data_IF_415661917145
#
_entry.id   IF_415661917145
#
_cell.length_a   1.000
_cell.length_b   1.000
_cell.length_c   1.000
_cell.angle_alpha   90.00
_cell.angle_beta   90.00
_cell.angle_gamma   90.00
#
_symmetry.space_group_name_H-M   'P 1'
#
loop_
_entity.id
_entity.type
_entity.pdbx_description
1 polymer ?
#
# COMPACT_ATOMS: atom_id res chain seq x y z
N UNK A 1 -4.10 -15.68 -14.57
CA UNK A 1 -3.37 -15.41 -15.69
C UNK A 1 -2.10 -15.00 -16.54
N UNK A 2 -1.11 -15.99 -16.56
CA UNK A 2 0.32 -15.40 -16.17
C UNK A 2 0.82 -14.92 -17.29
N UNK A 3 1.19 -13.59 -17.96
CA UNK A 3 1.93 -13.57 -18.68
C UNK A 3 3.18 -13.65 -18.80
N UNK A 4 3.66 -14.48 -19.95
CA UNK A 4 4.99 -14.70 -19.78
C UNK A 4 6.28 -13.53 -19.75
N UNK A 5 6.52 -13.66 -18.82
CA UNK A 5 8.00 -13.05 -18.31
C UNK A 5 8.79 -14.01 -18.38
N UNK A 6 9.60 -14.21 -18.97
CA UNK A 6 11.00 -14.97 -18.96
C UNK A 6 11.96 -14.05 -17.78
N UNK A 7 11.79 -14.59 -16.68
CA UNK A 7 12.15 -14.51 -15.39
C UNK A 7 11.45 -15.56 -14.33
N UNK A 8 12.41 -15.82 -13.74
CA UNK A 8 12.14 -16.19 -12.25
C UNK A 8 11.60 -15.87 -11.65
N UNK A 9 10.15 -16.44 -11.15
CA UNK A 9 9.44 -15.73 -10.32
C UNK A 9 10.11 -16.25 -9.01
N UNK A 10 10.66 -15.03 -8.73
CA UNK A 10 10.81 -14.85 -6.74
C UNK A 10 10.34 -13.85 -6.12
N UNK A 11 10.75 -14.31 -4.80
CA UNK A 11 9.60 -13.24 -4.00
C UNK A 11 10.68 -11.96 -3.96
N UNK A 12 9.80 -10.92 -4.11
CA UNK A 12 10.26 -9.43 -3.95
C UNK A 12 11.11 -9.35 -2.63
N UNK A 13 12.33 -9.27 -2.69
CA UNK A 13 13.17 -8.28 -1.87
C UNK A 13 12.79 -6.60 -1.77
N UNK A 14 11.32 -6.91 -0.99
CA UNK A 14 11.28 -5.38 -0.25
C UNK A 14 11.66 -4.82 0.88
N UNK A 15 11.46 -3.63 1.12
CA UNK A 15 11.46 -2.95 2.80
C UNK A 15 9.56 -2.16 2.85
N UNK A 16 9.92 -1.43 3.58
CA UNK A 16 8.95 -0.59 4.07
C UNK A 16 9.35 0.47 3.22
N UNK A 17 10.71 0.80 3.10
CA UNK A 17 10.89 1.98 2.47
C UNK A 17 11.07 2.21 0.99
N UNK A 18 10.15 0.92 0.09
CA UNK A 18 10.12 0.20 -1.43
C UNK A 18 8.13 0.79 -1.57
N UNK A 19 7.93 1.20 -0.32
CA UNK A 19 6.33 0.75 -0.80
C UNK A 19 5.85 2.23 -0.49
N UNK A 20 4.42 2.47 -1.24
CA UNK A 20 3.37 3.77 -0.37
C UNK A 20 1.93 2.94 -0.27
N UNK A 21 1.51 2.70 0.77
CA UNK A 21 0.39 2.78 1.00
C UNK A 21 -0.81 3.74 1.17
N UNK A 22 -1.53 3.29 0.48
CA UNK A 22 -2.57 4.17 0.39
C UNK A 22 -4.02 3.50 1.04
N UNK A 23 -5.26 4.01 1.78
CA UNK A 23 -6.47 3.71 2.15
C UNK A 23 -7.49 4.47 1.53
N UNK A 24 -8.54 4.07 1.50
CA UNK A 24 -9.97 4.57 1.37
C UNK A 24 -10.72 4.07 2.32
N UNK A 25 -11.96 4.94 3.10
CA UNK A 25 -12.56 4.60 3.74
C UNK A 25 -14.12 4.70 3.33
N UNK A 26 -14.78 3.58 3.24
CA UNK A 26 -16.15 3.95 2.67
C UNK A 26 -17.44 3.15 3.73
N UNK A 27 -18.63 3.79 4.07
CA UNK A 27 -19.65 2.75 5.00
C UNK A 27 -20.20 2.09 4.62
N UNK A 28 -20.23 2.63 3.22
CA UNK A 28 -20.91 1.41 1.92
C UNK A 28 -20.34 1.16 0.51
N UNK A 29 -20.74 0.18 -0.23
CA UNK A 29 -20.39 0.07 -1.10
C UNK A 29 -21.16 0.86 -2.16
N UNK A 30 -22.41 1.68 -2.17
CA UNK A 30 -23.19 2.69 -2.58
C UNK A 30 -22.44 4.03 -2.07
N UNK A 31 -21.33 4.08 -1.29
CA UNK A 31 -21.22 5.55 -1.03
C UNK A 31 -20.71 6.05 -1.90
N UNK A 32 -21.76 8.00 -2.21
CA UNK A 32 -20.80 8.48 -3.75
C UNK A 32 -20.71 9.98 -3.01
N UNK A 33 -20.69 10.28 -1.78
CA UNK A 33 -20.36 11.55 -0.85
C UNK A 33 -18.44 11.48 -1.34
N UNK A 34 -18.32 13.08 -1.98
CA UNK A 34 -16.81 12.86 -2.00
C UNK A 34 -16.19 12.73 -1.20
N UNK A 35 -16.63 13.09 0.04
CA UNK A 35 -15.57 13.04 1.37
C UNK A 35 -15.29 11.41 1.67
N UNK A 36 -15.67 10.56 0.75
CA UNK A 36 -15.24 9.29 0.84
C UNK A 36 -14.52 8.75 -0.19
N UNK A 37 -14.73 9.50 -1.38
CA UNK A 37 -13.58 9.01 -2.42
C UNK A 37 -12.14 8.94 -2.22
N UNK A 38 -11.44 10.07 -1.25
CA UNK A 38 -10.32 10.50 -1.84
C UNK A 38 -9.36 9.17 -0.81
N UNK A 39 -8.05 8.68 -1.23
CA UNK A 39 -6.90 7.93 -1.18
C UNK A 39 -6.26 8.93 0.05
N UNK A 40 -5.85 8.35 1.45
CA UNK A 40 -5.00 9.20 2.49
C UNK A 40 -3.70 8.45 2.51
N UNK A 41 -2.66 8.83 2.33
CA UNK A 41 -1.41 8.23 2.44
C UNK A 41 -1.16 7.45 3.93
N UNK A 42 -0.83 6.27 3.91
CA UNK A 42 -0.09 5.57 5.61
C UNK A 42 1.48 5.34 5.37
N UNK A 43 1.93 5.95 6.74
CA UNK A 43 3.20 5.43 7.16
C UNK A 43 3.39 3.87 6.49
N UNK A 44 4.28 3.29 5.46
CA UNK A 44 4.57 1.82 5.34
C UNK A 44 5.50 1.39 6.73
N UNK A 45 6.21 1.76 7.25
CA UNK A 45 6.92 1.14 8.38
C UNK A 45 5.91 1.43 9.46
N UNK A 46 4.86 1.88 9.46
CA UNK A 46 3.57 1.76 10.81
C UNK A 46 2.89 0.65 10.47
N UNK A 47 2.71 0.27 9.12
CA UNK A 47 1.68 -0.56 8.62
C UNK A 47 2.12 -2.31 7.99
N UNK A 48 3.44 -2.07 7.69
CA UNK A 48 4.29 -3.30 7.28
C UNK A 48 5.29 -3.60 8.24
N UNK A 49 4.45 -4.83 9.16
CA UNK A 49 5.82 -4.85 10.22
C UNK A 49 6.38 -6.40 9.54
N UNK A 50 7.78 -6.33 9.57
CA UNK A 50 8.40 -7.60 9.14
C UNK A 50 8.01 -8.86 10.03
N UNK A 51 7.23 -9.88 9.88
CA UNK A 51 7.22 -11.34 10.00
C UNK A 51 8.06 -11.83 11.49
N UNK A 52 9.08 -10.76 11.47
CA UNK A 52 10.32 -11.40 12.34
C UNK A 52 9.26 -11.92 14.08
N UNK A 53 9.55 -12.75 14.68
CA UNK A 53 9.71 -13.23 15.64
C UNK A 53 11.27 -13.32 16.65
N UNK A 54 10.98 -12.33 17.37
CA UNK A 54 12.03 -11.54 18.34
C UNK A 54 13.37 -12.77 18.58
N UNK A 55 14.16 -12.98 17.45
CA UNK A 55 15.77 -13.27 17.75
C UNK A 55 16.75 -13.05 16.96
N UNK A 56 17.56 -12.46 17.88
CA UNK A 56 18.91 -12.14 17.12
C UNK A 56 19.87 -12.94 16.31
N UNK A 57 19.35 -13.74 16.05
CA UNK A 57 20.01 -14.83 14.92
C UNK A 57 19.05 -15.26 13.87
N UNK A 58 19.33 -15.04 12.63
CA UNK A 58 19.24 -15.30 12.01
C UNK A 58 19.11 -17.17 11.60
N UNK A 59 18.51 -17.96 11.99
CA UNK A 59 18.72 -19.53 12.73
C UNK A 59 18.22 -20.00 11.66
N UNK A 60 18.59 -20.72 10.76
CA UNK A 60 18.13 -21.07 9.35
C UNK A 60 18.45 -22.91 10.62
N UNK A 61 16.62 -22.68 11.21
CA UNK A 61 16.51 -23.95 12.08
C UNK A 61 15.89 -25.16 11.34
N UNK A 62 15.90 -26.63 11.77
CA UNK A 62 15.03 -27.59 10.90
C UNK A 62 13.47 -27.62 11.61
N UNK A 63 12.93 -26.49 12.11
CA UNK A 63 11.60 -26.35 12.70
C UNK A 63 10.80 -24.53 11.58
N UNK A 64 11.46 -24.00 10.77
CA UNK A 64 11.17 -22.83 10.15
C UNK A 64 12.30 -21.91 9.55
N UNK A 65 11.78 -21.22 9.13
CA UNK A 65 12.28 -19.55 8.29
C UNK A 65 11.40 -18.79 8.78
N UNK A 66 12.34 -17.80 10.05
CA UNK A 66 11.69 -16.73 10.97
C UNK A 66 12.22 -15.35 10.02
N UNK A 67 12.69 -15.82 8.36
CA UNK A 67 12.52 -13.90 7.53
C UNK A 67 11.84 -14.63 6.19
N UNK A 68 10.78 -14.77 6.05
CA UNK A 68 10.56 -15.05 4.23
C UNK A 68 10.38 -13.55 3.87
N UNK A 69 11.94 -13.59 2.66
CA UNK A 69 11.15 -12.58 2.06
C UNK A 69 10.29 -11.54 1.41
N UNK A 70 9.88 -11.18 1.64
CA UNK A 70 8.21 -10.19 0.81
C UNK A 70 7.31 -10.34 1.79
N UNK A 71 7.35 -11.45 2.64
CA UNK A 71 6.26 -11.38 3.71
C UNK A 71 6.27 -10.77 3.97
N UNK A 72 5.08 -10.03 5.06
CA UNK A 72 4.53 -8.88 6.06
C UNK A 72 3.56 -9.18 6.57
N UNK A 73 3.33 -8.40 7.85
CA UNK A 73 2.45 -8.64 8.49
C UNK A 73 2.08 -7.16 8.49
N UNK A 74 0.46 -7.42 8.13
CA UNK A 74 -0.41 -5.89 8.06
C UNK A 74 -0.99 -5.36 9.59
N UNK A 75 -0.23 -4.28 9.97
CA UNK A 75 -0.84 -3.85 10.82
C UNK A 75 -1.93 -3.01 10.68
N UNK A 76 -3.27 -2.79 11.38
CA UNK A 76 -4.25 -1.98 11.06
C UNK A 76 -4.14 -0.98 12.31
N UNK A 77 -3.81 0.26 11.99
CA UNK A 77 -3.96 1.34 13.28
C UNK A 77 -5.29 2.02 13.42
N UNK A 78 -5.52 1.76 14.98
CA UNK A 78 -6.95 2.11 15.07
C UNK A 78 -7.38 3.64 14.76
N UNK A 79 -6.13 4.72 14.72
CA UNK A 79 -6.69 5.75 14.27
C UNK A 79 -6.81 5.60 13.29
N UNK A 80 -7.09 4.79 12.04
CA UNK A 80 -7.30 4.69 11.10
C UNK A 80 -8.15 3.74 10.46
N UNK A 81 -8.54 2.97 11.28
CA UNK A 81 -9.06 1.75 10.61
C UNK A 81 -10.56 1.40 12.15
N UNK A 82 -11.01 2.45 13.04
CA UNK A 82 -11.95 2.26 14.11
C UNK A 82 -13.23 2.08 13.64
N UNK A 83 -13.62 2.50 12.07
CA UNK A 83 -15.46 2.31 11.85
C UNK A 83 -15.85 1.03 11.44
N UNK A 84 -16.88 1.15 11.66
CA UNK A 84 -17.44 0.02 10.19
C UNK A 84 -17.81 0.13 9.25
N UNK A 85 -17.32 -0.51 8.52
CA UNK A 85 -17.55 -0.52 7.31
C UNK A 85 -16.32 -0.92 5.79
N UNK A 86 -16.24 -0.27 5.04
CA UNK A 86 -15.26 -0.93 4.11
C UNK A 86 -14.33 0.21 3.99
N UNK A 87 -13.09 -0.86 4.13
CA UNK A 87 -11.56 -0.07 3.76
C UNK A 87 -10.91 -0.89 2.73
N UNK A 88 -10.29 0.38 1.21
CA UNK A 88 -9.67 -0.09 0.38
C UNK A 88 -8.11 -0.01 0.27
N UNK A 89 -7.50 -0.46 0.48
CA UNK A 89 -5.87 -0.81 0.97
C UNK A 89 -5.43 -0.83 -0.43
N UNK A 90 -4.92 -0.49 -1.21
CA UNK A 90 -3.76 0.08 -1.87
C UNK A 90 -2.14 0.36 -2.33
N UNK A 91 -1.91 -0.95 -2.06
CA UNK A 91 -0.22 -0.83 -1.92
C UNK A 91 0.54 -0.87 -3.35
N UNK A 92 1.67 0.77 -3.62
CA UNK A 92 2.21 -0.05 -4.56
C UNK A 92 3.75 0.66 -4.44
N UNK A 93 4.63 0.10 -5.61
CA UNK A 93 5.75 0.27 -5.62
C UNK A 93 6.01 1.99 -5.00
N UNK A 94 7.00 2.60 -4.32
CA UNK A 94 7.20 3.71 -3.90
C UNK A 94 7.72 4.72 -4.92
N UNK A 95 6.78 5.73 -5.18
CA UNK A 95 7.08 6.47 -6.80
C UNK A 95 8.26 7.89 -5.71
N UNK A 96 9.09 7.80 -6.78
CA UNK A 96 9.88 9.14 -6.43
C UNK A 96 10.08 10.45 -7.41
N UNK A 97 9.37 11.56 -7.64
CA UNK A 97 9.13 12.67 -8.40
C UNK A 97 10.68 12.97 -8.26
N UNK A 98 10.84 13.64 -9.82
CA UNK A 98 12.41 14.83 -10.00
C UNK A 98 11.77 15.03 -11.09
N UNK A 99 12.60 16.20 -11.87
CA UNK A 99 12.63 16.96 -13.09
C UNK A 99 14.01 16.40 -13.79
N UNK A 100 13.67 16.54 -14.93
CA UNK A 100 15.52 16.32 -15.80
C UNK A 100 15.64 17.93 -16.06
N UNK A 101 17.05 17.97 -15.06
CA UNK A 101 17.92 19.07 -14.94
C UNK A 101 18.53 19.40 -16.55
N UNK A 102 19.18 17.95 -17.23
CA UNK A 102 19.67 18.36 -18.74
C UNK A 102 19.85 16.15 -19.17
N UNK A 103 19.77 16.42 -20.23
CA UNK A 103 19.99 15.50 -21.69
C UNK A 103 21.35 15.46 -22.37
N UNK A 104 22.57 14.60 -21.91
CA UNK A 104 23.16 15.19 -22.91
C UNK A 104 24.39 13.50 -22.28
N UNK A 105 25.85 13.53 -22.96
CA UNK A 105 26.81 12.63 -23.12
C UNK A 105 27.80 12.67 -21.92
N UNK A 106 28.49 11.83 -21.55
CA UNK A 106 29.45 11.67 -20.86
C UNK A 106 30.76 12.20 -21.74
N UNK A 107 32.20 12.69 -21.28
CA UNK A 107 32.98 13.32 -21.62
C UNK A 107 33.49 12.07 -22.06
N UNK A 108 33.83 10.85 -21.58
CA UNK A 108 34.71 9.85 -22.15
C UNK A 108 33.66 9.08 -23.04
N UNK A 109 32.32 8.33 -23.09
CA UNK A 109 31.50 7.44 -24.02
C UNK A 109 30.28 9.00 -24.62
N UNK A 110 31.18 9.78 -25.51
CA UNK A 110 30.21 10.34 -26.37
C UNK A 110 28.89 9.73 -27.28
N UNK A 111 28.99 8.66 -27.18
CA UNK A 111 27.96 7.90 -27.68
C UNK A 111 27.15 7.57 -26.60
N UNK A 112 27.21 7.83 -25.24
CA UNK A 112 26.37 7.24 -24.36
C UNK A 112 25.51 8.35 -23.91
N UNK A 113 24.06 8.75 -24.54
CA UNK A 113 23.14 9.51 -23.86
C UNK A 113 22.79 9.52 -22.30
N UNK A 114 22.77 10.01 -21.64
CA UNK A 114 21.73 9.82 -20.22
C UNK A 114 21.06 11.12 -20.13
N UNK A 115 20.06 11.11 -18.74
CA UNK A 115 19.15 12.18 -18.22
C UNK A 115 20.25 12.41 -16.69
N UNK A 116 19.98 14.01 -16.92
CA UNK A 116 20.76 14.40 -15.71
C UNK A 116 19.73 14.68 -14.46
N UNK A 117 19.90 13.96 -13.54
CA UNK A 117 18.85 15.23 -12.18
C UNK A 117 19.67 15.35 -10.72
N UNK A 118 19.41 16.49 -10.77
CA UNK A 118 20.23 16.97 -9.42
C UNK A 118 19.34 16.01 -8.18
N UNK A 119 20.32 15.88 -7.15
CA UNK A 119 19.47 15.17 -6.14
C UNK A 119 19.45 15.70 -4.97
N UNK A 120 19.41 16.81 -4.85
CA UNK A 120 19.31 18.17 -3.51
C UNK A 120 17.24 18.05 -4.35
N UNK A 121 17.41 18.40 -5.83
CA UNK A 121 15.75 18.46 -6.13
C UNK A 121 14.66 17.55 -5.86
N UNK A 122 15.21 16.34 -5.27
CA UNK A 122 14.70 15.41 -5.14
C UNK A 122 14.11 15.11 -4.17
N UNK A 123 12.75 14.93 -3.68
CA UNK A 123 12.17 14.78 -2.31
C UNK A 123 12.06 13.18 -1.85
N UNK A 124 13.17 12.91 -1.55
CA UNK A 124 13.68 11.30 -1.72
C UNK A 124 15.31 11.27 -0.39
N UNK A 125 15.23 10.02 0.26
CA UNK A 125 16.41 10.24 1.07
C UNK A 125 17.62 10.00 0.77
N UNK A 126 18.60 10.75 1.12
CA UNK A 126 20.17 10.84 0.77
C UNK A 126 20.48 9.35 0.04
N UNK A 127 20.35 8.30 0.41
CA UNK A 127 20.61 7.11 -0.30
C UNK A 127 20.02 6.66 -1.29
N UNK A 128 18.95 7.34 -2.22
CA UNK A 128 18.10 7.15 -2.95
C UNK A 128 18.96 7.42 -4.74
N UNK A 129 19.90 8.17 -4.24
CA UNK A 129 20.23 8.71 -5.58
C UNK A 129 22.08 8.11 -6.05
N UNK A 130 22.60 6.89 -4.67
CA UNK A 130 23.88 6.56 -5.00
C UNK A 130 24.42 6.00 -6.28
N UNK A 131 25.36 6.15 -5.94
CA UNK A 131 26.44 5.39 -7.63
C UNK A 131 25.90 3.97 -7.67
N UNK A 132 24.66 3.27 -8.78
CA UNK A 132 24.47 2.25 -8.70
C UNK A 132 23.00 2.18 -7.93
N UNK A 133 22.12 2.76 -7.20
CA UNK A 133 21.00 2.56 -6.70
C UNK A 133 19.50 2.62 -7.21
N UNK A 134 19.64 3.14 -8.41
CA UNK A 134 18.32 3.12 -9.17
C UNK A 134 18.62 1.95 -10.18
N UNK A 135 19.51 0.98 -10.52
CA UNK A 135 19.33 -0.05 -11.82
C UNK A 135 18.33 -1.00 -11.72
N UNK A 136 17.52 -1.07 -12.48
CA UNK A 136 16.34 -1.83 -12.49
C UNK A 136 15.04 -1.04 -12.23
N UNK A 137 15.01 0.29 -11.78
CA UNK A 137 13.98 1.21 -11.15
C UNK A 137 13.02 1.46 -13.02
N UNK A 138 12.21 1.75 -12.81
CA UNK A 138 11.80 2.07 -14.19
C UNK A 138 11.70 4.15 -13.87
N UNK A 139 11.23 4.72 -15.10
CA UNK A 139 11.13 5.92 -15.25
C UNK A 139 9.95 6.26 -15.97
N UNK A 140 8.66 6.81 -15.29
CA UNK A 140 8.03 7.09 -16.05
C UNK A 140 7.55 8.96 -16.29
N UNK A 141 6.95 8.96 -17.61
CA UNK A 141 7.20 10.68 -17.89
C UNK A 141 5.63 11.22 -18.05
N UNK A 142 6.08 12.28 -17.80
CA UNK A 142 4.89 13.40 -17.32
C UNK A 142 4.67 14.67 -19.02
N UNK A 143 4.10 14.93 -19.28
CA UNK A 143 3.40 16.00 -20.31
C UNK A 143 3.62 17.15 -19.79
N UNK A 144 3.51 18.25 -20.54
CA UNK A 144 3.17 19.40 -19.65
C UNK A 144 2.46 19.76 -19.49
N UNK A 145 1.34 19.10 -19.19
CA UNK A 145 -0.53 19.27 -18.59
C UNK A 145 0.34 18.34 -16.93
N UNK A 146 1.03 18.26 -16.73
CA UNK A 146 0.99 16.81 -15.79
C UNK A 146 0.71 15.77 -16.05
N UNK A 147 0.32 15.32 -17.06
CA UNK A 147 -0.23 14.20 -17.26
C UNK A 147 0.80 12.75 -17.15
N UNK A 148 0.67 11.64 -16.38
CA UNK A 148 1.64 11.06 -16.81
C UNK A 148 1.59 10.24 -17.97
N UNK A 149 2.50 9.56 -18.84
CA UNK A 149 2.86 8.72 -20.24
C UNK A 149 2.49 7.04 -20.36
N UNK A 150 1.70 7.10 -20.85
CA UNK A 150 2.34 5.30 -21.22
C UNK A 150 3.18 4.35 -21.06
N UNK A 151 4.53 5.15 -21.89
CA UNK A 151 5.72 4.95 -21.66
C UNK A 151 6.68 4.83 -20.59
N UNK A 152 7.41 3.81 -20.54
CA UNK A 152 8.19 3.98 -19.23
C UNK A 152 10.01 3.39 -19.84
N UNK A 153 10.83 4.05 -19.21
CA UNK A 153 12.34 3.35 -19.66
C UNK A 153 12.87 2.77 -18.11
N UNK A 154 13.38 1.84 -18.59
CA UNK A 154 14.58 0.95 -17.22
C UNK A 154 15.92 1.65 -16.93
N UNK A 155 16.01 1.77 -16.18
CA UNK A 155 17.43 2.58 -15.40
C UNK A 155 18.48 1.23 -15.87
N UNK A 156 19.43 0.97 -16.75
CA UNK A 156 20.31 0.25 -16.91
C UNK A 156 21.85 0.65 -15.68
N UNK A 157 21.90 2.47 -15.20
CA UNK A 157 22.62 2.25 -14.50
C UNK A 157 22.68 3.82 -14.06
N UNK A 158 23.07 4.36 -12.90
CA UNK A 158 23.19 5.77 -12.46
C UNK A 158 24.55 5.69 -11.80
N UNK A 159 25.40 6.68 -12.26
CA UNK A 159 26.70 7.51 -11.22
C UNK A 159 26.27 8.97 -11.23
N UNK A 160 26.93 9.55 -10.04
CA UNK A 160 27.13 10.29 -9.67
C UNK A 160 27.98 11.20 -10.77
N UNK A 161 27.98 12.61 -11.33
CA UNK A 161 28.59 13.28 -12.17
C UNK A 161 29.06 14.79 -12.29
N UNK A 162 29.87 15.47 -12.71
CA UNK A 162 29.62 16.93 -12.99
C UNK A 162 30.06 17.36 -14.15
N UNK A 163 29.56 18.77 -14.61
CA UNK A 163 29.71 19.29 -15.71
C UNK A 163 31.25 19.85 -15.81
N UNK A 164 31.91 19.42 -17.63
CA UNK A 164 33.07 19.42 -17.84
C UNK A 164 33.03 20.68 -19.29
N UNK A 165 33.77 21.58 -19.22
CA UNK A 165 33.84 22.06 -20.79
C UNK A 165 34.71 21.12 -21.82
N UNK A 166 34.32 20.75 -22.72
CA UNK A 166 35.17 20.43 -23.55
C UNK A 166 35.16 21.46 -25.02
N UNK A 167 36.29 21.68 -25.48
CA UNK A 167 36.52 22.61 -26.73
C UNK A 167 35.91 21.31 -27.91
N UNK A 168 35.43 22.07 -28.79
CA UNK A 168 34.73 21.22 -30.01
C UNK A 168 35.92 21.76 -30.88
N UNK A 169 35.87 21.23 -31.87
CA UNK A 169 36.85 21.06 -32.69
C UNK A 169 37.21 22.04 -33.77
N UNK A 170 36.02 22.89 -33.70
CA UNK A 170 35.45 24.30 -34.25
C UNK A 170 35.58 25.02 -32.96
N UNK A 171 36.78 25.83 -32.85
CA UNK A 171 36.82 27.11 -31.73
C UNK A 171 36.20 27.56 -30.88
N UNK A 172 34.99 27.64 -31.65
CA UNK A 172 33.72 28.80 -31.15
C UNK A 172 32.42 28.15 -30.34
N UNK A 173 32.56 27.01 -30.00
CA UNK A 173 31.26 26.67 -29.72
C UNK A 173 32.12 25.44 -28.17
N UNK A 174 31.73 25.86 -26.79
CA UNK A 174 31.82 24.65 -25.23
C UNK A 174 30.84 24.07 -25.36
N UNK A 175 31.00 22.99 -25.85
CA UNK A 175 29.85 21.53 -25.39
C UNK A 175 30.01 21.60 -23.82
N UNK A 176 29.04 21.20 -23.37
CA UNK A 176 29.33 21.19 -21.52
C UNK A 176 28.62 19.38 -22.13
N UNK A 177 29.87 18.78 -21.13
CA UNK A 177 29.93 16.78 -21.22
C UNK A 177 29.89 16.77 -19.35
N UNK A 178 30.01 15.56 -19.24
CA UNK A 178 29.78 15.18 -17.80
C UNK A 178 30.82 14.24 -18.04
N UNK A 179 31.23 14.41 -16.66
CA UNK A 179 32.81 12.99 -16.16
C UNK A 179 32.32 12.89 -14.63
N UNK A 180 32.14 11.47 -14.24
CA UNK A 180 31.73 10.68 -13.36
C UNK A 180 32.67 11.94 -12.19
N UNK A 181 32.05 11.71 -10.99
CA UNK A 181 32.50 12.32 -9.56
C UNK A 181 31.88 12.14 -8.38
N UNK A 182 32.04 11.35 -7.52
CA UNK A 182 31.44 10.74 -6.44
C UNK A 182 30.53 11.98 -5.63
N UNK A 183 31.49 13.25 -5.63
CA UNK A 183 31.18 13.97 -4.46
C UNK A 183 30.21 14.74 -5.06
N UNK A 184 29.35 14.55 -6.54
CA UNK A 184 28.35 15.38 -7.05
C UNK A 184 27.06 15.56 -6.79
N UNK A 185 26.73 16.43 -6.63
CA UNK A 185 25.27 16.54 -6.16
C UNK A 185 23.87 16.15 -7.51
N UNK A 186 24.96 16.17 -8.95
CA UNK A 186 24.41 15.13 -10.00
C UNK A 186 24.40 14.19 -10.49
N UNK A 187 23.31 13.42 -11.29
CA UNK A 187 23.28 12.07 -11.17
C UNK A 187 23.33 12.03 -12.75
N UNK A 188 24.14 11.04 -13.04
CA UNK A 188 23.66 10.90 -14.95
C UNK A 188 23.47 9.15 -14.76
N UNK A 189 21.76 9.13 -15.82
CA UNK A 189 21.13 7.93 -15.23
C UNK A 189 21.08 7.30 -16.96
N UNK A 190 21.33 6.48 -17.40
CA UNK A 190 21.19 5.58 -18.72
C UNK A 190 19.66 4.36 -18.74
N UNK A 191 19.32 4.66 -19.60
CA UNK A 191 18.23 3.99 -19.88
C UNK A 191 17.71 3.33 -21.23
N UNK A 192 16.60 2.10 -20.99
CA UNK A 192 16.62 1.35 -22.37
C UNK A 192 15.20 1.53 -23.01
N UNK A 193 15.69 1.44 -24.67
CA UNK A 193 16.60 1.35 -25.00
C UNK A 193 17.50 2.24 -25.64
N UNK A 194 19.15 1.95 -25.62
CA UNK A 194 20.31 2.74 -26.00
C UNK A 194 20.38 2.69 -27.68
N UNK A 195 19.38 2.31 -28.46
CA UNK A 195 19.74 2.71 -29.70
C UNK A 195 18.79 2.99 -30.36
N UNK A 196 19.01 3.82 -31.58
CA UNK A 196 18.26 4.64 -32.56
C UNK A 196 16.75 3.65 -33.00
N UNK A 197 15.88 4.38 -33.32
CA UNK A 197 14.75 4.08 -34.20
C UNK A 197 15.04 3.39 -35.20
N UNK A 198 14.73 2.16 -35.71
CA UNK A 198 15.17 1.60 -37.06
C UNK A 198 15.12 2.49 -38.38
N UNK A 199 14.15 3.25 -38.41
CA UNK A 199 13.52 4.35 -39.29
C UNK A 199 14.78 5.84 -39.48
N UNK A 200 15.50 5.70 -38.31
CA UNK A 200 16.56 6.53 -38.30
C UNK A 200 17.70 6.26 -37.64
N UNK A 201 19.00 5.23 -38.23
CA UNK A 201 19.82 5.01 -37.91
C UNK A 201 20.55 5.50 -36.94
N UNK A 202 20.74 6.99 -37.09
CA UNK A 202 22.02 8.19 -36.71
C UNK A 202 21.02 9.14 -35.67
N UNK A 203 19.92 8.84 -35.08
CA UNK A 203 18.75 9.94 -34.33
C UNK A 203 18.83 9.29 -33.04
N UNK A 204 19.56 9.71 -32.37
CA UNK A 204 19.94 9.65 -30.54
C UNK A 204 18.13 9.05 -30.08
N UNK A 205 18.24 8.08 -29.44
CA UNK A 205 17.07 7.81 -28.79
C UNK A 205 16.63 8.84 -27.89
N UNK A 206 14.91 8.77 -28.22
CA UNK A 206 14.48 9.78 -27.52
C UNK A 206 14.56 9.33 -25.88
N UNK A 207 14.90 10.18 -24.89
CA UNK A 207 15.04 9.56 -23.37
C UNK A 207 14.24 10.60 -22.54
N UNK A 208 13.64 11.60 -22.83
CA UNK A 208 13.76 12.74 -22.31
C UNK A 208 13.94 13.86 -22.80
N UNK A 209 13.19 15.26 -22.02
CA UNK A 209 13.41 16.50 -22.44
C UNK A 209 14.40 17.12 -21.04
N UNK A 210 14.68 18.24 -21.45
CA UNK A 210 14.95 19.42 -20.03
C UNK A 210 14.28 19.98 -19.53
N UNK A 211 13.73 19.73 -18.44
CA UNK A 211 12.36 20.57 -17.51
C UNK A 211 11.13 19.13 -17.40
N UNK A 212 11.63 18.37 -17.67
CA UNK A 212 10.51 17.12 -17.93
C UNK A 212 10.23 16.73 -16.34
N UNK A 213 8.94 16.62 -16.30
CA UNK A 213 8.80 15.76 -14.89
C UNK A 213 8.83 14.48 -15.03
N UNK A 214 9.24 14.07 -14.07
CA UNK A 214 9.87 11.76 -14.16
C UNK A 214 8.87 11.39 -12.87
N UNK A 215 9.26 10.43 -13.27
CA UNK A 215 8.97 9.61 -11.78
C UNK A 215 9.64 7.93 -12.13
N UNK A 216 10.96 8.04 -10.40
CA UNK A 216 11.24 6.67 -10.68
C UNK A 216 10.49 5.79 -9.77
N UNK A 217 10.43 4.92 -9.94
CA UNK A 217 9.41 3.76 -9.36
C UNK A 217 10.31 2.30 -9.87
N UNK A 218 10.65 1.28 -8.33
CA UNK A 218 10.86 0.26 -8.45
C UNK A 218 10.27 -0.44 -8.74
N UNK A 219 11.29 -1.77 -9.70
CA UNK A 219 10.09 -3.06 -10.30
C UNK A 219 10.28 -4.35 -9.48
N UNK A 220 10.16 -3.99 -7.79
CA UNK A 220 10.27 -5.54 -7.48
C UNK A 220 9.33 -6.04 -7.21
N UNK A 221 8.13 -5.43 -7.02
CA UNK A 221 7.16 -6.46 -7.19
C UNK A 221 5.74 -5.13 -8.07
N UNK A 222 4.22 -5.60 -8.39
CA UNK A 222 3.46 -5.20 -8.78
C UNK A 222 2.37 -4.51 -7.78
N UNK A 223 1.47 -3.70 -8.10
CA UNK A 223 0.75 -3.17 -7.21
C UNK A 223 -0.46 -3.90 -6.61
N UNK A 224 -0.82 -3.74 -5.43
CA UNK A 224 -1.63 -5.04 -4.90
C UNK A 224 -3.12 -4.28 -4.21
N UNK A 225 -4.33 -4.52 -4.52
CA UNK A 225 -4.98 -3.68 -4.20
C UNK A 225 -5.88 -4.66 -3.04
N UNK A 226 -6.11 -4.29 -1.94
CA UNK A 226 -6.97 -5.67 -0.91
C UNK A 226 -7.73 -4.89 -0.22
N UNK A 227 -9.47 -5.11 0.37
CA UNK A 227 -10.51 -4.64 0.54
C UNK A 227 -10.80 -5.16 2.16
N UNK A 228 -10.76 -4.46 2.76
CA UNK A 228 -11.14 -4.82 4.06
C UNK A 228 -12.11 -4.50 5.14
N UNK A 229 -13.23 -5.43 5.34
CA UNK A 229 -14.13 -5.19 5.98
C UNK A 229 -14.11 -5.65 6.98
N UNK A 230 -14.75 -4.10 8.28
CA UNK A 230 -14.69 -3.88 9.57
C UNK A 230 -16.23 -3.80 9.87
N UNK A 231 -16.57 -5.22 10.80
CA UNK A 231 -18.43 -5.34 10.43
C UNK A 231 -17.94 -5.18 12.82
N UNK A 232 -19.27 -4.95 13.09
CA UNK A 232 -19.46 -5.14 14.39
C UNK A 232 -19.94 -6.93 14.56
N UNK A 233 -20.27 -7.51 13.94
CA UNK A 233 -20.44 -9.01 14.34
C UNK A 233 -20.02 -9.41 13.02
N UNK A 234 -19.04 -10.62 13.11
CA UNK A 234 -18.75 -11.89 12.27
C UNK A 234 -19.96 -13.12 12.10
N UNK A 235 -18.95 -13.31 11.15
CA UNK A 235 -19.85 -14.72 10.70
C UNK A 235 -19.79 -15.37 12.07
N UNK A 236 -19.85 -15.79 13.15
CA UNK A 236 -19.86 -16.84 14.52
C UNK A 236 -20.93 -16.17 15.17
N UNK A 237 -20.35 -14.86 15.89
CA UNK A 237 -21.70 -13.44 16.64
C UNK A 237 -22.73 -14.04 15.78
N UNK A 238 -23.02 -13.78 14.40
CA UNK A 238 -24.46 -13.66 13.73
C UNK A 238 -24.85 -15.22 14.01
N UNK A 239 -24.18 -16.14 14.06
CA UNK A 239 -24.75 -17.84 13.74
C UNK A 239 -25.51 -17.70 15.13
N UNK A 240 -24.17 -17.19 16.70
CA UNK A 240 -24.81 -17.29 17.22
C UNK A 240 -26.40 -16.67 18.31
N UNK A 241 -26.34 -15.74 17.36
CA UNK A 241 -27.50 -14.51 17.65
C UNK A 241 -28.81 -15.73 16.84
N UNK A 242 -28.32 -16.40 16.10
CA UNK A 242 -29.91 -17.00 15.20
C UNK A 242 -30.03 -18.36 15.65
N UNK A 243 -28.74 -19.23 15.84
CA UNK A 243 -28.74 -20.54 16.01
C UNK A 243 -28.16 -21.22 17.49
N UNK A 244 -27.80 -20.25 18.09
CA UNK A 244 -27.45 -20.21 19.67
C UNK A 244 -28.27 -20.72 20.99
N UNK A 245 -27.79 -21.04 21.86
CA UNK A 245 -28.68 -21.35 22.71
C UNK A 245 -29.22 -20.31 23.23
N UNK A 246 -30.90 -20.33 23.58
CA UNK A 246 -31.36 -19.42 24.36
C UNK A 246 -32.43 -19.68 25.51
N UNK A 247 -32.51 -18.70 26.17
CA UNK A 247 -33.26 -18.93 27.48
C UNK A 247 -34.08 -17.41 27.70
N UNK A 248 -35.57 -17.94 27.88
CA UNK A 248 -36.58 -17.00 28.13
C UNK A 248 -36.96 -16.73 29.13
N UNK A 249 -36.57 -15.94 30.30
CA UNK A 249 -37.18 -15.98 31.76
C UNK A 249 -38.55 -15.28 31.53
N UNK A 250 -39.77 -15.96 31.71
CA UNK A 250 -41.00 -15.59 31.81
C UNK A 250 -41.84 -14.81 32.73
N UNK A 251 -40.75 -14.68 34.05
CA UNK A 251 -41.47 -14.03 34.89
C UNK A 251 -40.71 -11.97 34.97
N UNK A 252 -39.34 -12.09 34.29
CA UNK A 252 -38.80 -10.70 33.89
C UNK A 252 -39.16 -10.21 32.72
N UNK A 253 -39.22 -11.20 31.76
CA UNK A 253 -39.34 -11.18 30.42
C UNK A 253 -38.16 -10.70 29.82
N UNK A 254 -36.88 -11.67 30.06
CA UNK A 254 -35.76 -11.44 29.31
C UNK A 254 -35.41 -12.12 28.63
N UNK A 255 -34.46 -12.44 27.46
CA UNK A 255 -33.92 -13.10 26.41
C UNK A 255 -32.80 -13.44 26.68
N UNK A 256 -31.76 -14.24 26.96
CA UNK A 256 -31.09 -14.58 27.19
C UNK A 256 -30.37 -15.21 26.26
N UNK A 257 -29.40 -14.76 25.30
CA UNK A 257 -28.68 -15.34 24.25
C UNK A 257 -27.49 -15.73 24.95
N UNK A 258 -26.69 -17.39 24.77
CA UNK A 258 -25.31 -17.65 25.16
C UNK A 258 -24.33 -17.58 24.12
N UNK A 259 -23.27 -18.19 24.72
CA UNK A 259 -22.13 -18.25 23.71
C UNK A 259 -22.23 -20.16 23.74
N UNK A 260 -20.82 -20.83 23.04
CA UNK A 260 -20.68 -22.00 22.67
C UNK A 260 -20.33 -22.56 24.04
N UNK A 261 -19.78 -21.91 25.25
CA UNK A 261 -19.28 -22.03 26.63
C UNK A 261 -20.41 -21.86 27.67
N UNK A 262 -21.63 -21.58 27.38
CA UNK A 262 -22.52 -21.18 27.58
C UNK A 262 -22.47 -20.03 28.53
N UNK A 263 -21.79 -18.72 28.49
CA UNK A 263 -21.75 -17.67 28.93
C UNK A 263 -22.54 -16.63 27.83
N UNK A 264 -23.24 -15.83 29.14
CA UNK A 264 -24.02 -14.94 28.92
C UNK A 264 -23.64 -14.28 27.13
N UNK A 265 -23.64 -14.15 26.37
CA UNK A 265 -23.56 -13.07 24.50
C UNK A 265 -24.39 -11.88 24.58
N UNK A 266 -25.58 -12.13 24.81
CA UNK A 266 -26.53 -10.87 24.63
C UNK A 266 -27.65 -11.18 25.12
N UNK A 267 -28.53 -10.16 26.16
CA UNK A 267 -29.73 -10.13 27.05
C UNK A 267 -30.31 -8.89 26.00
N UNK A 268 -31.80 -9.00 26.36
CA UNK A 268 -32.78 -8.45 25.13
C UNK A 268 -34.09 -8.47 25.70
N UNK A 269 -34.58 -7.46 26.29
CA UNK A 269 -35.90 -7.69 26.75
C UNK A 269 -37.18 -7.59 25.74
N UNK A 270 -37.88 -8.75 26.45
CA UNK A 270 -38.83 -9.37 25.49
C UNK A 270 -40.38 -8.83 26.70
N UNK A 271 -41.45 -8.00 25.97
CA UNK A 271 -42.27 -7.68 26.39
C UNK A 271 -43.51 -7.25 25.77
N UNK A 272 -44.57 -7.48 25.85
CA UNK A 272 -46.08 -7.23 25.25
C UNK A 272 -46.49 -5.99 25.48
N UNK A 273 -47.09 -5.35 24.39
CA UNK A 273 -48.26 -4.14 24.41
C UNK A 273 -49.55 -4.26 24.65
N UNK A 274 -50.19 -4.30 25.48
CA UNK A 274 -51.63 -4.75 24.98
C UNK A 274 -52.95 -3.79 25.03
N UNK A 275 -53.54 -4.10 24.08
CA UNK A 275 -54.81 -2.44 24.05
C UNK A 275 -55.59 -2.97 25.48
N UNK A 276 -55.41 -1.40 25.49
CA UNK A 276 -56.22 -0.77 27.55
C UNK A 276 -57.90 -0.79 27.51
N UNK A 277 -58.30 -1.59 26.27
CA UNK A 277 -60.09 -1.75 26.38
C UNK A 277 -60.14 -2.98 26.31
N UNK A 278 -59.43 -4.10 25.60
CA UNK A 278 -59.57 -5.19 25.11
C UNK A 278 -58.96 -6.29 25.67
N UNK A 279 -57.94 -5.64 26.18
CA UNK A 279 -56.59 -6.62 26.72
C UNK A 279 -56.56 -7.39 25.85
N UNK A 280 -56.52 -7.55 24.37
CA UNK A 280 -55.83 -8.64 23.75
C UNK A 280 -54.03 -7.62 23.48
N UNK A 281 -53.22 -8.70 22.70
CA UNK A 281 -52.23 -8.53 22.50
C UNK A 281 -51.96 -7.70 21.26
N UNK A 282 -51.31 -6.51 21.09
CA UNK A 282 -51.23 -5.53 19.96
C UNK A 282 -50.16 -5.61 19.07
N UNK A 283 -48.47 -5.99 20.30
CA UNK A 283 -47.46 -6.02 20.12
C UNK A 283 -46.58 -6.75 20.67
N UNK A 284 -45.85 -7.56 20.04
CA UNK A 284 -44.63 -7.94 20.96
C UNK A 284 -43.00 -7.11 20.83
N UNK A 285 -42.51 -6.65 21.82
CA UNK A 285 -41.61 -6.02 21.63
C UNK A 285 -40.15 -6.81 22.01
N UNK A 286 -39.25 -6.53 21.14
CA UNK A 286 -37.82 -6.56 21.74
C UNK A 286 -37.02 -5.77 21.40
N UNK A 287 -36.58 -5.37 22.63
CA UNK A 287 -35.45 -4.02 23.18
C UNK A 287 -34.42 -4.69 23.69
N UNK A 288 -33.37 -3.76 23.19
CA UNK A 288 -31.85 -3.88 23.78
C UNK A 288 -32.16 -3.49 25.23
N UNK A 289 -31.32 -4.30 25.90
CA UNK A 289 -31.42 -4.56 27.28
C UNK A 289 -30.19 -3.28 28.13
N UNK A 290 -29.79 -2.48 27.12
CA UNK A 290 -28.81 -1.74 27.75
C UNK A 290 -27.15 -2.37 27.98
N UNK A 291 -26.71 -2.06 28.93
CA UNK A 291 -25.62 -2.55 29.09
C UNK A 291 -25.43 -3.06 30.40
N UNK A 292 -26.80 -3.06 31.16
CA UNK A 292 -26.48 -3.76 32.42
C UNK A 292 -27.05 -5.49 32.16
N UNK A 293 -26.27 -6.72 32.14
CA UNK A 293 -26.29 -7.93 32.18
C UNK A 293 -26.84 -8.67 33.73
N UNK A 294 -27.93 -8.69 33.35
CA UNK A 294 -28.39 -9.85 34.58
C UNK A 294 -27.61 -11.20 34.56
N UNK A 295 -26.69 -10.64 36.21
CA UNK A 295 -25.66 -12.28 36.13
C UNK A 295 -26.79 -13.35 36.64
N UNK A 296 -28.02 -13.29 37.20
CA UNK A 296 -29.03 -14.05 37.51
C UNK A 296 -29.18 -14.96 36.29
N UNK A 297 -29.18 -15.01 35.15
CA UNK A 297 -29.48 -15.68 34.13
C UNK A 297 -28.22 -16.65 33.74
N UNK A 298 -26.96 -16.81 34.07
CA UNK A 298 -26.55 -17.88 33.84
C UNK A 298 -26.82 -18.79 33.51
N UNK A 299 -26.32 -20.01 32.69
CA UNK A 299 -26.78 -21.32 32.02
C UNK A 299 -27.14 -21.97 33.47
N UNK A 300 -25.92 -22.32 33.91
CA UNK A 300 -25.92 -23.45 34.69
C UNK A 300 -26.70 -23.62 36.09
N UNK A 301 -27.18 -21.68 36.48
CA UNK A 301 -28.20 -21.16 37.30
C UNK A 301 -29.72 -21.59 37.23
N UNK A 302 -29.90 -21.82 35.79
CA UNK A 302 -31.32 -22.07 35.35
C UNK A 302 -31.27 -23.66 35.07
N UNK A 303 -30.57 -24.37 34.43
CA UNK A 303 -30.75 -25.86 33.60
C UNK A 303 -29.68 -26.40 34.72
N UNK A 304 -30.15 -26.77 35.99
CA UNK A 304 -28.97 -27.66 36.47
C UNK A 304 -28.26 -28.41 35.41
N UNK A 305 -27.66 -29.41 35.31
CA UNK A 305 -26.80 -30.81 34.89
C UNK A 305 -27.24 -31.86 35.14
#
# INVERSE_FOLDING_TARGET
MANGTYGTVRAANITANDVDIWYNYRPSRSETDENFVNFLSLNASEVLLSPIIDSTEQTYTSYGVNDLPGLYNLKLPLTQFSKPGIYTVYIRPKEVYATIQDVNVLSAYPNVQGIIVKISSVNAGSSFMNNGSLVGYRIEYFDSNNNRQDYYRIITSNNKVEPVNVNTVSGSQKSIRYIYNDASDLVFITVTPSTAPNTKPNAMPFIGQVGQKICFINTKFNPIMMEIEMVENDADTLALLVAGDQVRSLGNGLLTTYTKNHEIYKQVQLYQIKDSYTNSDLYQVRQDNGASIDTTQEWNSIIPS
#
